data_IF_335820512402
#
_entry.id   IF_335820512402
#
_cell.length_a   1.000
_cell.length_b   1.000
_cell.length_c   1.000
_cell.angle_alpha   90.00
_cell.angle_beta   90.00
_cell.angle_gamma   90.00
#
_symmetry.space_group_name_H-M   'P 1'
#
loop_
_entity.id
_entity.type
_entity.pdbx_description
1 polymer ?
#
# COMPACT_ATOMS: atom_id res chain seq x y z
N UNK A 1 20.20 -17.96 13.70
CA UNK A 1 18.72 -17.63 13.86
C UNK A 1 18.21 -16.22 12.95
N UNK A 2 17.46 -16.39 12.57
CA UNK A 2 17.29 -14.92 11.39
C UNK A 2 15.65 -14.75 11.16
N UNK A 3 15.21 -13.51 11.58
CA UNK A 3 13.68 -13.73 11.78
C UNK A 3 13.12 -13.34 10.28
N UNK A 4 12.06 -13.54 9.82
CA UNK A 4 11.37 -13.39 8.77
C UNK A 4 9.92 -13.13 8.82
N UNK A 5 9.63 -11.78 8.52
CA UNK A 5 8.13 -11.53 8.46
C UNK A 5 7.39 -10.95 7.30
N UNK A 6 5.94 -11.53 7.40
CA UNK A 6 5.20 -11.61 6.15
C UNK A 6 4.55 -9.93 5.79
N UNK A 7 4.84 -9.68 4.62
CA UNK A 7 4.46 -8.15 4.08
C UNK A 7 3.55 -8.65 3.08
N UNK A 8 2.05 -8.12 3.43
CA UNK A 8 1.28 -8.51 2.16
C UNK A 8 1.16 -6.73 1.41
N UNK A 9 0.28 -6.75 0.21
CA UNK A 9 0.42 -5.63 -0.37
C UNK A 9 -0.67 -4.73 0.02
N UNK A 10 -2.06 -5.83 0.85
CA UNK A 10 -3.43 -5.41 0.98
C UNK A 10 -2.75 -3.95 2.41
N UNK A 11 -3.28 -2.79 1.94
CA UNK A 11 -3.10 -1.49 2.76
C UNK A 11 -4.66 -1.70 3.34
N UNK A 12 -4.75 -1.41 4.33
CA UNK A 12 -5.97 -1.07 5.49
C UNK A 12 -6.10 0.12 5.11
N UNK A 13 -7.91 0.50 5.00
CA UNK A 13 -8.61 1.58 4.52
C UNK A 13 -8.82 2.21 5.84
N UNK A 14 -7.50 3.15 6.31
CA UNK A 14 -8.11 3.54 7.94
C UNK A 14 -7.10 5.20 7.44
N UNK A 15 -7.90 5.81 8.12
CA UNK A 15 -7.67 7.56 7.71
C UNK A 15 -6.48 7.69 8.80
N UNK A 16 -6.04 6.91 9.82
CA UNK A 16 -4.85 7.47 10.97
C UNK A 16 -3.72 6.18 10.23
N UNK A 17 -3.64 5.71 9.30
CA UNK A 17 -2.50 4.87 8.72
C UNK A 17 -2.14 5.47 7.63
N UNK A 18 -0.91 5.66 8.32
CA UNK A 18 0.17 6.58 7.66
C UNK A 18 0.55 6.09 5.86
N UNK A 19 0.75 5.07 5.86
CA UNK A 19 0.87 4.55 4.52
C UNK A 19 -0.36 4.54 3.58
N UNK A 20 -1.76 3.99 4.11
CA UNK A 20 -2.75 4.49 3.47
C UNK A 20 -2.87 6.21 3.20
N UNK A 21 -2.91 7.22 3.86
CA UNK A 21 -3.24 8.11 3.80
C UNK A 21 -1.81 8.96 2.88
N UNK A 22 -0.59 8.42 2.50
CA UNK A 22 0.61 9.40 2.03
C UNK A 22 0.24 8.62 0.63
N UNK A 23 -0.18 6.91 0.34
CA UNK A 23 -0.73 6.45 -1.19
C UNK A 23 -2.35 7.29 -1.32
N UNK A 24 -3.00 7.78 -0.73
CA UNK A 24 -4.04 8.41 -1.72
C UNK A 24 -3.69 9.60 -1.98
N UNK A 25 -2.67 10.53 -1.14
CA UNK A 25 -2.30 12.20 -1.61
C UNK A 25 -1.45 11.77 -2.82
N UNK A 26 -0.43 10.79 -3.04
CA UNK A 26 0.40 10.81 -3.66
C UNK A 26 -0.35 9.98 -4.95
N UNK A 27 -1.67 9.48 -5.24
CA UNK A 27 -2.20 8.57 -6.43
C UNK A 27 -1.27 7.23 -6.40
N UNK A 28 -1.09 6.31 -5.20
CA UNK A 28 -0.35 5.09 -5.41
C UNK A 28 -0.77 3.92 -5.48
N UNK A 29 -1.87 4.25 -4.98
CA UNK A 29 -3.09 2.46 -4.96
C UNK A 29 -3.30 2.62 -6.83
N UNK A 30 -3.78 1.24 -6.82
CA UNK A 30 -4.58 1.03 -8.18
C UNK A 30 -5.92 1.31 -8.42
N UNK A 31 -6.05 1.95 -9.08
CA UNK A 31 -7.31 2.37 -9.75
C UNK A 31 -8.19 1.50 -10.43
N UNK A 32 -9.51 1.55 -10.93
CA UNK A 32 -10.32 1.35 -12.38
C UNK A 32 -10.11 2.05 -13.70
N UNK A 33 -10.98 1.72 -14.30
CA UNK A 33 -11.19 2.65 -15.55
C UNK A 33 -11.95 3.80 -15.45
N UNK A 34 -11.82 4.38 -14.50
CA UNK A 34 -12.73 5.97 -14.22
C UNK A 34 -11.74 6.48 -13.24
N UNK A 35 -10.64 5.97 -12.66
CA UNK A 35 -9.60 6.46 -11.50
C UNK A 35 -9.81 6.49 -10.26
N UNK A 36 -11.26 5.64 -10.24
CA UNK A 36 -11.52 5.65 -8.61
C UNK A 36 -10.67 4.00 -8.22
N UNK A 37 -10.24 4.75 -6.90
CA UNK A 37 -9.43 3.90 -6.15
C UNK A 37 -9.75 2.24 -5.47
N UNK A 38 -8.83 1.41 -6.20
CA UNK A 38 -9.57 0.12 -6.19
C UNK A 38 -9.54 -0.39 -4.63
N UNK A 39 -10.98 -0.41 -4.20
CA UNK A 39 -11.17 -1.63 -2.65
C UNK A 39 -11.35 -2.72 -2.76
N UNK A 40 -11.04 -3.74 -2.04
CA UNK A 40 -11.70 -4.95 -1.72
C UNK A 40 -11.34 -5.53 -0.80
N UNK A 41 -12.30 -6.54 0.08
CA UNK A 41 -12.05 -7.11 1.50
C UNK A 41 -11.01 -8.37 1.46
N UNK A 42 -10.10 -8.21 2.12
CA UNK A 42 -8.78 -8.96 2.86
C UNK A 42 -8.47 -9.25 4.24
N UNK A 43 -7.62 -10.08 4.92
CA UNK A 43 -7.23 -9.73 6.25
C UNK A 43 -7.10 -8.56 6.64
N UNK A 44 -7.16 -7.69 6.66
CA UNK A 44 -7.44 -6.36 7.74
C UNK A 44 -9.12 -5.68 7.07
N UNK A 45 -9.42 -6.56 6.47
CA UNK A 45 -10.75 -5.63 6.04
C UNK A 45 -10.70 -4.88 5.02
N UNK A 46 -11.23 -3.93 4.64
CA UNK A 46 -11.39 -3.16 3.21
C UNK A 46 -9.80 -2.56 3.19
N UNK A 47 -9.11 -3.05 2.20
CA UNK A 47 -8.15 -2.49 2.00
C UNK A 47 -7.95 -2.28 0.40
N UNK A 48 -6.57 -1.27 0.31
CA UNK A 48 -5.91 -0.54 -1.17
C UNK A 48 -4.64 -1.37 -1.55
N UNK A 49 -4.53 -1.42 -2.77
CA UNK A 49 -3.01 -2.11 -3.40
C UNK A 49 -2.75 -1.08 -3.80
N UNK A 50 -1.31 -0.94 -3.64
CA UNK A 50 -0.25 -0.02 -4.40
C UNK A 50 -0.10 -0.29 -6.05
N UNK A 51 0.45 0.50 -6.63
CA UNK A 51 -0.21 0.49 -8.31
C UNK A 51 1.74 -0.27 -8.42
N UNK A 52 2.03 -1.57 -8.15
CA UNK A 52 3.56 -1.61 -8.22
C UNK A 52 3.45 -1.53 -9.69
N UNK A 53 2.96 -1.18 -10.79
CA UNK A 53 3.84 -0.91 -12.21
C UNK A 53 4.01 0.24 -12.70
N UNK A 54 3.62 1.22 -11.22
CA UNK A 54 4.89 2.66 -11.40
C UNK A 54 5.78 2.19 -10.66
N UNK A 55 6.87 2.58 -11.14
CA UNK A 55 8.51 2.45 -10.51
C UNK A 55 8.44 3.63 -9.27
N UNK A 56 7.89 4.60 -9.02
CA UNK A 56 7.72 5.38 -8.05
C UNK A 56 7.25 4.77 -6.60
N UNK A 57 6.05 4.03 -6.81
CA UNK A 57 5.09 3.53 -5.89
C UNK A 57 6.21 2.41 -5.11
N UNK A 58 6.58 1.24 -6.57
CA UNK A 58 8.05 0.54 -5.78
C UNK A 58 8.98 1.14 -5.15
N UNK A 59 9.60 2.03 -5.43
CA UNK A 59 10.66 2.87 -4.60
C UNK A 59 9.51 3.68 -3.08
N UNK A 60 8.74 3.82 -3.13
CA UNK A 60 8.07 4.38 -2.13
C UNK A 60 7.66 3.19 -0.97
N UNK A 61 7.14 2.15 -1.56
CA UNK A 61 6.94 0.96 -0.61
C UNK A 61 7.91 0.18 -0.30
N UNK A 62 8.99 0.15 -0.95
CA UNK A 62 10.58 -0.37 -0.28
C UNK A 62 10.80 0.39 0.56
N UNK A 63 10.89 2.03 0.13
CA UNK A 63 11.59 2.90 1.59
C UNK A 63 10.71 2.72 3.23
N UNK A 64 9.22 2.10 3.05
CA UNK A 64 8.08 1.60 3.95
C UNK A 64 8.66 0.49 4.48
N UNK A 65 9.23 -0.23 4.00
CA UNK A 65 9.02 -1.91 4.35
C UNK A 65 10.54 -1.94 5.02
N UNK A 66 11.66 -1.32 5.00
CA UNK A 66 12.79 -1.63 5.69
C UNK A 66 13.28 -1.03 7.03
N UNK A 67 13.66 -1.77 8.13
CA UNK A 67 12.98 -1.48 9.20
C UNK A 67 14.84 -0.30 9.51
N UNK A 68 15.46 0.29 8.30
CA UNK A 68 16.91 0.76 8.42
C UNK A 68 16.32 1.77 8.57
N UNK A 69 15.39 3.12 8.82
CA UNK A 69 15.18 4.20 8.79
C UNK A 69 15.08 3.95 10.24
#
# INVERSE_FOLDING_TARGET
FKLVTIIDPGVKVDKNYKIYKEGLENKYFATDKNDITYVNEVWPGDAVYPDFLNSNVRKWWADNQYPSK
#
